data_IF_130656461160
#
_entry.id   IF_130656461160
#
_cell.length_a   1.000
_cell.length_b   1.000
_cell.length_c   1.000
_cell.angle_alpha   90.00
_cell.angle_beta   90.00
_cell.angle_gamma   90.00
#
_symmetry.space_group_name_H-M   'P 1'
#
loop_
_entity.id
_entity.type
_entity.pdbx_description
1 polymer ?
#
# COMPACT_ATOMS: atom_id res chain seq x y z
N UNK A 1 -15.21 -20.04 1.70
CA UNK A 1 -14.81 -19.45 2.82
C UNK A 1 -13.98 -18.02 2.32
N UNK A 2 -13.98 -16.72 2.72
CA UNK A 2 -13.11 -15.86 2.17
C UNK A 2 -11.84 -15.99 2.58
N UNK A 3 -10.73 -15.52 1.70
CA UNK A 3 -9.55 -15.54 1.67
C UNK A 3 -9.56 -13.88 2.53
N UNK A 4 -8.44 -14.02 3.37
CA UNK A 4 -7.62 -12.57 4.01
C UNK A 4 -6.24 -12.35 4.09
N UNK A 5 -5.74 -10.92 2.99
CA UNK A 5 -4.23 -10.70 2.99
C UNK A 5 -4.14 -9.75 4.13
N UNK A 6 -3.50 -9.47 5.35
CA UNK A 6 -3.28 -8.52 6.30
C UNK A 6 -1.86 -8.22 5.93
N UNK A 7 -1.75 -7.05 5.58
CA UNK A 7 -0.86 -6.25 5.02
C UNK A 7 -0.33 -4.87 6.29
N UNK A 8 0.63 -5.19 6.38
CA UNK A 8 0.94 -3.58 7.05
C UNK A 8 1.87 -3.00 6.46
N UNK A 9 1.11 -1.66 6.43
CA UNK A 9 1.84 -0.33 5.74
C UNK A 9 3.19 -0.16 6.57
N UNK A 10 3.99 0.09 5.32
CA UNK A 10 5.21 1.80 6.23
C UNK A 10 6.74 1.18 6.46
N UNK A 11 6.58 -0.43 6.28
CA UNK A 11 8.01 -1.02 6.04
C UNK A 11 9.11 -0.54 6.19
N UNK A 12 9.84 0.38 6.22
CA UNK A 12 11.07 1.22 6.39
C UNK A 12 10.94 3.03 6.66
N UNK A 13 9.66 3.14 7.18
CA UNK A 13 9.41 4.27 7.80
C UNK A 13 10.38 4.43 9.38
N UNK A 14 10.17 3.92 9.96
CA UNK A 14 11.21 3.76 11.13
C UNK A 14 11.68 2.54 11.83
N UNK A 15 13.05 2.76 12.59
CA UNK A 15 13.71 0.91 13.66
C UNK A 15 11.78 0.70 14.46
N UNK A 16 11.40 2.01 14.79
CA UNK A 16 10.39 1.99 15.47
C UNK A 16 9.05 0.35 14.84
N UNK A 17 8.58 1.06 13.69
CA UNK A 17 7.56 0.55 12.75
C UNK A 17 8.09 -0.51 12.27
N UNK A 18 9.68 -0.72 11.98
CA UNK A 18 10.28 -2.02 11.76
C UNK A 18 9.96 -2.97 12.42
N UNK A 19 11.01 -2.73 13.85
CA UNK A 19 10.36 -3.61 15.13
C UNK A 19 8.97 -4.17 15.39
N UNK A 20 8.00 -3.27 15.16
CA UNK A 20 6.88 -3.53 15.25
C UNK A 20 6.20 -4.84 14.10
N UNK A 21 6.77 -4.69 12.84
CA UNK A 21 6.08 -5.76 11.84
C UNK A 21 7.30 -6.46 12.22
N UNK A 22 8.34 -6.28 13.03
CA UNK A 22 8.59 -7.59 12.71
C UNK A 22 7.95 -9.14 13.51
N UNK A 23 7.86 -7.85 14.71
CA UNK A 23 7.09 -8.85 15.69
C UNK A 23 5.30 -9.63 15.22
N UNK A 24 4.77 -8.73 14.41
CA UNK A 24 3.73 -9.64 13.97
C UNK A 24 4.37 -10.23 12.66
N UNK A 25 5.10 -10.12 12.03
CA UNK A 25 5.37 -11.25 11.27
C UNK A 25 6.11 -12.50 12.33
N UNK A 26 6.84 -12.79 13.63
CA UNK A 26 7.32 -13.85 14.37
C UNK A 26 5.88 -14.22 15.15
N UNK A 27 4.93 -13.39 15.11
CA UNK A 27 3.67 -13.93 15.35
C UNK A 27 2.54 -14.52 14.90
N UNK A 28 2.85 -14.71 13.28
CA UNK A 28 1.80 -14.71 12.40
C UNK A 28 0.78 -13.72 12.26
N UNK A 29 0.68 -12.33 13.10
CA UNK A 29 -0.52 -11.60 12.30
C UNK A 29 -0.37 -11.03 11.27
N UNK A 30 0.49 -11.02 10.41
CA UNK A 30 0.02 -10.06 8.84
C UNK A 30 1.05 -11.13 8.15
N UNK A 31 0.25 -11.21 6.72
CA UNK A 31 0.90 -12.26 5.67
C UNK A 31 1.47 -11.28 4.58
N UNK A 32 1.68 -10.19 4.25
CA UNK A 32 2.48 -9.44 3.75
C UNK A 32 2.55 -7.59 4.44
N UNK A 33 3.70 -7.15 3.66
CA UNK A 33 3.90 -5.74 4.08
C UNK A 33 4.72 -4.92 2.97
N UNK A 34 4.65 -4.07 2.79
CA UNK A 34 4.66 -2.76 1.74
C UNK A 34 5.93 -1.98 2.14
N UNK A 35 7.23 -1.66 1.01
CA UNK A 35 8.34 -1.08 1.57
C UNK A 35 8.44 0.40 1.22
N UNK A 36 9.25 1.11 1.98
CA UNK A 36 9.28 2.67 1.48
C UNK A 36 10.55 2.76 1.13
N UNK A 37 10.99 3.55 0.45
CA UNK A 37 12.24 3.45 -0.48
C UNK A 37 13.21 4.91 0.30
N UNK A 38 12.24 5.86 0.58
CA UNK A 38 12.68 6.80 0.82
C UNK A 38 12.58 7.75 2.55
N UNK A 39 12.67 6.49 3.67
CA UNK A 39 12.65 6.88 4.82
C UNK A 39 13.45 6.52 5.49
N UNK A 40 13.59 6.81 7.23
CA UNK A 40 14.91 6.67 7.77
C UNK A 40 15.07 5.40 7.89
N UNK A 41 14.43 4.10 8.21
CA UNK A 41 14.86 2.69 8.43
C UNK A 41 14.81 1.88 7.35
N UNK A 42 15.21 2.22 5.61
CA UNK A 42 14.94 1.88 4.83
C UNK A 42 15.91 0.66 4.70
N UNK A 43 17.40 0.62 5.59
CA UNK A 43 18.17 -0.78 5.11
C UNK A 43 17.37 -1.86 6.44
N UNK A 44 16.77 -1.07 7.46
CA UNK A 44 15.83 -2.40 8.61
C UNK A 44 14.69 -3.14 7.64
N UNK A 45 14.60 -2.08 6.73
CA UNK A 45 13.02 -2.84 5.71
C UNK A 45 13.90 -4.16 4.73
N UNK A 46 15.20 -4.10 4.07
CA UNK A 46 15.64 -4.60 3.43
C UNK A 46 15.91 -5.62 4.50
N UNK A 47 16.19 -5.93 5.72
CA UNK A 47 16.91 -7.21 6.73
C UNK A 47 15.42 -7.71 6.85
N UNK A 48 14.44 -6.88 6.83
CA UNK A 48 13.21 -7.92 7.38
C UNK A 48 12.70 -8.35 6.42
N UNK A 49 13.12 -8.15 4.71
CA UNK A 49 12.76 -8.71 3.68
C UNK A 49 14.08 -10.07 3.30
N UNK A 50 14.93 -9.73 4.29
CA UNK A 50 15.81 -10.96 3.66
C UNK A 50 15.73 -12.25 4.76
N UNK A 51 15.22 -11.91 5.82
CA UNK A 51 14.86 -12.77 6.52
C UNK A 51 13.65 -13.22 6.58
N UNK A 52 12.27 -12.70 5.99
CA UNK A 52 11.07 -13.43 6.07
C UNK A 52 10.43 -13.39 4.66
N UNK A 53 10.86 -13.00 3.56
CA UNK A 53 10.85 -13.14 2.52
C UNK A 53 10.13 -14.55 1.95
N UNK A 54 10.28 -15.73 2.78
CA UNK A 54 9.70 -17.04 2.35
C UNK A 54 8.55 -17.37 2.94
N UNK A 55 8.02 -16.38 3.96
CA UNK A 55 7.06 -16.36 4.79
C UNK A 55 5.77 -15.67 4.50
N UNK A 56 6.32 -14.47 4.39
CA UNK A 56 5.20 -13.15 3.82
C UNK A 56 5.54 -12.96 2.49
N UNK A 57 4.70 -12.06 2.12
CA UNK A 57 4.82 -11.02 0.88
C UNK A 57 5.18 -9.74 0.92
N UNK A 58 6.15 -9.46 0.08
CA UNK A 58 6.93 -7.72 0.65
C UNK A 58 6.16 -7.05 -0.67
N UNK A 59 6.06 -5.91 -0.84
CA UNK A 59 5.37 -5.18 -1.85
C UNK A 59 6.16 -4.11 -2.11
N UNK A 60 5.78 -2.74 -2.64
CA UNK A 60 6.09 -1.87 -3.09
C UNK A 60 4.99 -0.71 -2.91
N UNK A 61 5.84 -0.22 -1.65
CA UNK A 61 5.21 1.16 -0.80
C UNK A 61 5.48 2.65 -1.47
N UNK A 62 4.49 2.77 -2.46
CA UNK A 62 4.81 4.40 -2.99
C UNK A 62 4.72 5.46 -2.24
N UNK A 63 5.35 6.16 -2.17
CA UNK A 63 5.55 7.70 -1.38
C UNK A 63 5.70 8.32 -1.78
N UNK A 64 4.60 9.68 -2.01
CA UNK A 64 4.88 11.14 -2.64
C UNK A 64 4.50 12.12 -1.01
N UNK A 65 4.30 11.70 -0.32
CA UNK A 65 3.57 12.28 0.92
C UNK A 65 4.69 12.75 1.97
N UNK A 66 5.26 12.01 2.29
CA UNK A 66 6.46 12.33 3.56
C UNK A 66 8.03 11.89 3.05
N UNK A 67 8.95 12.68 4.11
CA UNK A 67 10.63 12.30 3.59
C UNK A 67 10.95 12.76 2.37
N UNK A 68 12.29 12.88 2.40
CA UNK A 68 12.76 13.66 0.96
C UNK A 68 12.69 12.48 -0.20
N UNK A 69 12.11 13.34 -1.13
CA UNK A 69 12.69 12.36 -2.72
C UNK A 69 13.76 12.01 -3.28
N UNK A 70 13.46 11.29 -3.55
CA UNK A 70 14.92 10.60 -4.29
C UNK A 70 15.76 11.22 -5.37
N UNK A 71 14.54 12.49 -6.38
CA UNK A 71 14.54 12.85 -7.76
C UNK A 71 14.81 14.09 -6.96
N UNK A 72 14.96 15.04 -7.76
CA UNK A 72 14.55 16.44 -8.33
C UNK A 72 13.69 17.19 -8.78
N UNK A 73 12.73 18.24 -8.90
CA UNK A 73 11.73 18.18 -9.77
C UNK A 73 11.29 20.14 -9.67
N UNK A 74 11.77 20.66 -10.02
CA UNK A 74 11.23 22.64 -10.29
C UNK A 74 9.54 22.54 -10.33
N UNK A 75 9.28 21.94 -11.33
CA UNK A 75 7.75 21.42 -11.21
C UNK A 75 7.12 20.75 -9.97
N UNK A 76 7.66 19.85 -10.11
CA UNK A 76 7.30 19.48 -8.54
C UNK A 76 6.75 20.01 -6.75
N UNK A 77 7.93 21.15 -7.04
CA UNK A 77 8.34 22.32 -5.79
C UNK A 77 7.24 23.15 -6.01
N UNK A 78 7.20 23.47 -7.67
CA UNK A 78 6.26 24.87 -7.92
C UNK A 78 4.53 24.29 -7.55
N UNK A 79 4.36 23.07 -8.38
CA UNK A 79 3.12 22.46 -7.61
C UNK A 79 2.81 21.86 -6.28
N UNK A 80 3.51 22.15 -5.21
CA UNK A 80 3.64 21.80 -4.11
C UNK A 80 3.79 20.39 -3.49
N UNK A 81 4.00 19.30 -4.33
CA UNK A 81 4.38 17.78 -4.16
C UNK A 81 5.30 18.03 -3.41
N UNK A 82 6.81 18.69 -4.07
CA UNK A 82 7.95 19.02 -2.94
C UNK A 82 7.52 20.45 -2.14
N UNK A 83 8.00 20.57 -0.99
CA UNK A 83 8.14 21.57 -0.29
C UNK A 83 9.32 22.31 0.40
N UNK A 84 10.34 22.87 0.49
CA UNK A 84 11.45 23.30 1.05
C UNK A 84 11.40 23.42 2.89
N UNK A 85 12.07 22.99 3.40
CA UNK A 85 12.22 22.93 5.12
C UNK A 85 13.40 23.14 5.51
N UNK A 86 13.89 24.01 6.10
CA UNK A 86 15.45 23.91 6.66
C UNK A 86 16.21 23.88 5.58
N UNK A 87 16.04 24.72 4.53
CA UNK A 87 17.24 23.93 3.67
C UNK A 87 16.68 22.97 2.63
N UNK A 88 16.14 21.94 2.69
CA UNK A 88 15.57 20.40 2.52
C UNK A 88 14.49 20.83 1.83
N UNK A 89 14.31 20.09 0.53
CA UNK A 89 13.30 19.38 0.20
C UNK A 89 12.61 18.18 0.43
N UNK A 90 11.38 18.23 0.83
CA UNK A 90 10.75 17.41 1.41
C UNK A 90 9.70 16.88 0.50
N UNK A 91 9.18 15.91 0.69
CA UNK A 91 7.97 15.49 0.03
C UNK A 91 6.65 16.21 0.92
N UNK A 92 5.50 16.40 -0.02
CA UNK A 92 4.05 17.39 0.89
C UNK A 92 3.05 16.52 0.72
N UNK A 93 2.84 16.01 1.53
CA UNK A 93 0.90 15.18 1.83
C UNK A 93 -0.14 15.64 1.15
N UNK A 94 -0.16 17.52 1.30
CA UNK A 94 -1.16 18.22 0.51
C UNK A 94 -1.89 17.51 -0.30
N UNK A 95 -3.35 17.40 0.10
CA UNK A 95 -4.59 16.77 -1.11
C UNK A 95 -4.33 16.96 -2.44
N UNK A 96 -2.93 16.82 -3.36
CA UNK A 96 -3.33 16.66 -4.81
C UNK A 96 -4.28 15.41 -5.57
N UNK A 97 -4.68 14.38 -4.67
CA UNK A 97 -5.73 13.58 -5.34
C UNK A 97 -6.12 13.63 -6.52
N UNK A 98 -6.79 14.97 -6.42
CA UNK A 98 -7.82 15.75 -7.50
C UNK A 98 -7.10 16.13 -8.61
N UNK A 99 -6.01 16.63 -8.69
CA UNK A 99 -5.72 17.61 -9.58
C UNK A 99 -5.17 17.24 -10.67
N UNK A 100 -5.88 17.59 -12.07
CA UNK A 100 -5.52 17.52 -13.42
C UNK A 100 -4.18 17.96 -13.64
N UNK A 101 -3.24 16.72 -14.08
CA UNK A 101 -1.57 17.39 -13.82
C UNK A 101 -1.31 17.84 -15.34
N UNK A 102 -0.30 18.42 -15.44
CA UNK A 102 0.29 18.58 -16.68
C UNK A 102 0.96 16.98 -17.33
N UNK A 103 1.64 17.11 -18.37
CA UNK A 103 2.34 16.22 -18.89
C UNK A 103 4.01 15.71 -18.15
N UNK A 104 4.02 16.81 -18.44
CA UNK A 104 5.74 17.06 -17.47
C UNK A 104 5.94 16.64 -16.05
N UNK A 105 4.69 17.22 -15.21
CA UNK A 105 3.92 16.76 -13.31
C UNK A 105 4.10 15.38 -13.98
N UNK A 106 3.23 14.82 -14.66
CA UNK A 106 2.87 13.06 -14.28
C UNK A 106 3.88 12.09 -15.16
N UNK A 107 5.28 13.15 -15.78
CA UNK A 107 6.68 12.60 -15.89
C UNK A 107 7.63 12.90 -14.82
N UNK A 108 7.50 13.94 -13.96
CA UNK A 108 8.37 14.02 -12.80
C UNK A 108 8.01 13.35 -11.51
N UNK A 109 6.70 13.10 -11.21
CA UNK A 109 6.13 12.38 -10.30
C UNK A 109 6.32 10.77 -10.60
N UNK A 110 6.24 10.23 -11.84
CA UNK A 110 6.76 8.87 -11.98
C UNK A 110 8.17 8.54 -12.04
N UNK A 111 9.08 9.78 -12.21
CA UNK A 111 10.22 9.05 -12.51
C UNK A 111 10.66 9.49 -10.85
N UNK A 112 10.23 10.18 -9.78
CA UNK A 112 10.13 9.79 -8.59
C UNK A 112 9.76 8.88 -8.03
N UNK A 113 8.75 7.84 -8.63
CA UNK A 113 8.17 6.61 -8.24
C UNK A 113 8.89 5.52 -8.51
N UNK A 114 9.67 5.49 -9.71
CA UNK A 114 9.97 4.59 -10.41
C UNK A 114 11.27 4.34 -9.42
N UNK A 115 12.19 5.47 -9.41
CA UNK A 115 13.70 5.95 -8.76
C UNK A 115 13.19 4.84 -7.15
N UNK A 116 12.22 5.25 -6.67
CA UNK A 116 12.20 4.54 -5.11
C UNK A 116 11.93 3.04 -5.40
N UNK A 117 11.19 2.78 -6.57
CA UNK A 117 11.22 1.30 -6.71
C UNK A 117 12.69 0.10 -7.27
N UNK A 118 13.06 1.23 -8.01
CA UNK A 118 14.60 0.88 -8.78
C UNK A 118 15.67 0.53 -7.14
N UNK A 119 15.65 1.81 -6.28
CA UNK A 119 16.57 2.06 -5.16
C UNK A 119 15.96 0.20 -4.62
N UNK A 120 14.57 0.27 -4.29
CA UNK A 120 14.44 -1.38 -3.44
C UNK A 120 15.19 -2.32 -4.43
N UNK A 121 14.53 -2.00 -4.96
CA UNK A 121 14.80 -3.44 -6.25
C UNK A 121 16.32 -4.05 -6.91
N UNK A 122 16.88 -2.61 -6.46
CA UNK A 122 18.62 -2.79 -5.88
C UNK A 122 19.24 -3.52 -5.03
N UNK A 123 18.34 -3.28 -4.02
CA UNK A 123 18.83 -3.91 -2.66
C UNK A 123 18.16 -5.75 -2.85
N UNK A 124 17.64 -6.31 -4.31
CA UNK A 124 17.89 -7.34 -3.87
C UNK A 124 16.03 -7.91 -3.90
N UNK A 125 15.12 -7.30 -3.67
CA UNK A 125 13.82 -7.24 -3.20
C UNK A 125 12.80 -7.54 -4.48
N UNK A 126 12.46 -8.41 -4.74
CA UNK A 126 11.47 -8.72 -5.70
C UNK A 126 9.94 -8.29 -4.91
N UNK A 127 9.15 -7.67 -5.78
CA UNK A 127 8.22 -6.96 -5.44
C UNK A 127 6.75 -8.41 -5.75
N UNK A 128 6.04 -8.57 -4.60
CA UNK A 128 4.86 -9.16 -4.72
C UNK A 128 3.37 -8.56 -5.47
N UNK A 129 3.51 -7.20 -5.16
CA UNK A 129 2.18 -6.43 -5.54
C UNK A 129 3.01 -4.44 -5.21
N UNK A 130 1.72 -3.84 -5.55
CA UNK A 130 1.64 -2.03 -5.51
C UNK A 130 1.15 -1.98 -4.96
N UNK A 131 1.23 -0.87 -3.71
CA UNK A 131 0.10 0.07 -2.86
C UNK A 131 0.78 1.08 -2.88
N UNK A 132 0.36 2.07 -2.06
CA UNK A 132 1.25 3.46 -1.65
C UNK A 132 0.39 4.13 -0.29
N UNK A 133 1.79 4.78 0.19
CA UNK A 133 1.86 5.29 1.48
C UNK A 133 0.38 6.67 1.16
N UNK A 134 -0.50 6.97 2.03
CA UNK A 134 -1.61 7.78 1.74
C UNK A 134 -2.94 7.85 0.68
N UNK A 135 -2.79 6.47 0.07
CA UNK A 135 -3.61 6.01 -0.72
C UNK A 135 -3.34 6.65 -1.92
N UNK A 136 -1.87 7.29 -2.88
CA UNK A 136 -1.07 7.82 -3.46
C UNK A 136 -1.96 7.49 -5.01
N UNK A 137 -1.78 6.09 -4.81
CA UNK A 137 -2.10 5.00 -6.21
C UNK A 137 -3.38 4.89 -6.47
N UNK A 138 -4.36 5.35 -5.83
CA UNK A 138 -6.07 6.01 -5.87
C UNK A 138 -6.21 7.48 -6.75
N UNK A 139 -5.15 7.99 -7.03
CA UNK A 139 -5.22 9.79 -7.62
C UNK A 139 -5.99 9.59 -8.72
N UNK A 140 -6.60 10.21 -9.59
CA UNK A 140 -6.57 10.43 -11.19
C UNK A 140 -5.81 10.42 -12.10
N UNK A 141 -4.44 10.72 -11.44
CA UNK A 141 -3.49 11.05 -12.29
C UNK A 141 -2.65 10.12 -12.40
N UNK A 142 -2.83 9.14 -11.01
CA UNK A 142 -2.07 7.45 -11.98
C UNK A 142 -3.01 6.96 -12.26
N UNK A 143 -4.24 6.85 -13.01
CA UNK A 143 -5.01 5.85 -13.62
C UNK A 143 -4.17 5.47 -14.95
N UNK A 144 -3.91 6.29 -15.85
CA UNK A 144 -2.60 5.98 -16.94
C UNK A 144 -0.85 5.21 -16.18
N UNK A 145 -0.25 6.20 -15.29
CA UNK A 145 0.73 6.08 -14.92
C UNK A 145 1.09 4.46 -14.46
N UNK A 146 -0.07 3.83 -13.26
CA UNK A 146 -0.13 2.86 -12.50
C UNK A 146 0.08 1.72 -13.78
N UNK A 147 -0.70 1.51 -14.42
CA UNK A 147 -0.32 -0.03 -15.23
C UNK A 147 0.68 0.24 -16.10
N UNK A 148 1.26 1.59 -16.19
CA UNK A 148 2.67 1.69 -17.20
C UNK A 148 4.20 1.33 -16.13
N UNK A 149 3.37 1.35 -14.65
CA UNK A 149 4.48 1.35 -13.41
C UNK A 149 4.45 -0.09 -13.29
N UNK A 150 3.42 -0.70 -13.35
CA UNK A 150 3.23 -2.22 -13.45
C UNK A 150 3.75 -3.07 -14.31
N UNK A 151 3.75 -3.05 -15.59
CA UNK A 151 4.21 -3.56 -16.58
C UNK A 151 5.68 -3.36 -16.67
N UNK A 152 6.38 -2.13 -16.27
CA UNK A 152 7.98 -1.86 -16.23
C UNK A 152 8.45 -2.19 -15.24
N UNK A 153 7.95 -2.51 -14.03
CA UNK A 153 8.67 -3.41 -12.82
C UNK A 153 8.31 -5.06 -12.44
N UNK A 154 7.03 -5.02 -13.77
CA UNK A 154 6.50 -7.59 -13.83
C UNK A 154 5.93 -7.24 -12.59
N UNK A 155 5.28 -6.47 -12.13
CA UNK A 155 4.31 -6.79 -11.17
C UNK A 155 2.96 -6.48 -11.28
N UNK A 156 1.95 -7.87 -11.55
CA UNK A 156 0.56 -7.86 -11.90
C UNK A 156 -0.47 -7.08 -10.56
N UNK A 157 0.07 -7.55 -9.39
CA UNK A 157 -0.75 -7.41 -8.12
C UNK A 157 -0.99 -5.89 -7.55
N UNK A 158 -2.01 -5.13 -7.42
CA UNK A 158 -2.14 -4.10 -6.60
C UNK A 158 -3.06 -3.50 -5.83
N UNK A 159 -3.33 -3.24 -4.57
CA UNK A 159 -3.84 -2.62 -3.58
C UNK A 159 -5.32 -2.14 -4.55
N UNK A 160 -6.79 -2.98 -4.24
CA UNK A 160 -7.75 -1.96 -4.63
C UNK A 160 -7.93 -0.66 -3.82
N UNK A 161 -9.01 0.23 -4.73
CA UNK A 161 -9.77 0.68 -4.14
C UNK A 161 -10.80 0.63 -3.00
N UNK A 162 -10.26 1.55 -1.49
CA UNK A 162 -10.96 1.24 -0.04
C UNK A 162 -12.98 1.56 -0.62
N UNK A 163 -13.29 -0.31 -0.61
CA UNK A 163 -14.83 -0.67 -1.13
C UNK A 163 -15.55 -1.87 -0.15
N UNK A 164 -14.94 -1.52 1.06
CA UNK A 164 -16.06 -2.18 2.18
C UNK A 164 -16.69 -1.43 2.80
N UNK A 165 -17.93 -1.36 2.08
CA UNK A 165 -18.87 -0.42 2.38
C UNK A 165 -20.06 -0.81 1.86
N UNK A 166 -21.47 -0.05 1.92
CA UNK A 166 -23.09 -0.06 1.55
C UNK A 166 -22.72 -0.10 0.23
N UNK A 167 -23.96 -0.94 -0.57
CA UNK A 167 -23.90 -0.54 -2.10
C UNK A 167 -24.21 0.64 -2.58
N UNK A 168 -23.62 1.74 -3.32
CA UNK A 168 -24.56 3.35 -3.64
C UNK A 168 -23.36 3.74 -4.89
N UNK A 169 -23.59 5.02 -4.90
CA UNK A 169 -23.17 5.63 -5.93
C UNK A 169 -21.11 5.44 -5.48
N UNK A 170 -20.70 5.65 -4.05
CA UNK A 170 -19.26 5.32 -3.37
C UNK A 170 -18.72 4.39 -3.85
N UNK A 171 -19.55 3.33 -3.76
CA UNK A 171 -19.08 1.70 -4.00
C UNK A 171 -18.59 1.52 -5.82
N UNK A 172 -19.70 2.17 -6.21
CA UNK A 172 -20.07 2.32 -7.87
C UNK A 172 -18.30 2.95 -8.64
N UNK A 173 -18.02 4.17 -8.01
CA UNK A 173 -17.33 4.93 -8.23
C UNK A 173 -15.51 4.59 -8.06
N UNK A 174 -15.49 3.96 -7.01
CA UNK A 174 -14.48 2.95 -6.74
C UNK A 174 -14.14 1.57 -7.64
N UNK A 175 -15.49 0.75 -7.72
CA UNK A 175 -15.52 -0.17 -8.64
C UNK A 175 -14.90 0.59 -10.81
N UNK A 176 -15.47 1.62 -10.70
CA UNK A 176 -15.46 2.43 -11.89
C UNK A 176 -13.97 2.28 -12.17
N UNK A 177 -12.92 2.68 -10.92
CA UNK A 177 -11.54 3.07 -10.63
C UNK A 177 -10.69 1.87 -10.81
N UNK A 178 -10.69 0.57 -10.63
CA UNK A 178 -10.41 -1.00 -11.01
C UNK A 178 -10.32 -0.96 -12.17
N UNK A 179 -11.72 -1.01 -12.87
CA UNK A 179 -12.35 -1.14 -14.49
C UNK A 179 -11.39 -0.27 -15.20
N UNK A 180 -10.90 1.08 -14.76
CA UNK A 180 -10.20 1.90 -15.55
C UNK A 180 -8.75 1.39 -15.37
N UNK A 181 -8.50 0.82 -14.82
CA UNK A 181 -6.73 0.37 -14.65
C UNK A 181 -7.29 -0.44 -15.42
N UNK A 182 -7.71 -1.75 -15.50
CA UNK A 182 -8.00 -3.16 -16.29
C UNK A 182 -8.15 -2.94 -17.66
N UNK A 183 -8.82 -1.39 -18.02
CA UNK A 183 -8.65 -1.57 -19.42
C UNK A 183 -7.72 -1.17 -19.94
N UNK A 184 -6.50 -0.82 -19.48
CA UNK A 184 -4.92 -0.32 -19.63
C UNK A 184 -3.59 -1.14 -19.85
N UNK A 185 -4.68 -2.27 -18.45
CA UNK A 185 -3.38 -3.40 -18.59
C UNK A 185 -4.70 -4.39 -17.81
N UNK A 186 -4.65 -5.40 -18.71
CA UNK A 186 -6.03 -6.79 -18.66
C UNK A 186 -5.27 -7.53 -17.48
N UNK A 187 -3.94 -7.65 -17.06
CA UNK A 187 -3.25 -8.20 -16.37
C UNK A 187 -3.06 -7.74 -14.86
N UNK A 188 -3.45 -6.50 -14.41
CA UNK A 188 -3.74 -6.26 -13.06
C UNK A 188 -5.02 -7.03 -12.47
N UNK A 189 -4.14 -7.18 -11.42
CA UNK A 189 -5.00 -8.23 -10.37
C UNK A 189 -4.96 -7.66 -9.13
N UNK A 190 -6.27 -7.48 -8.47
CA UNK A 190 -6.68 -6.75 -7.41
C UNK A 190 -7.23 -7.56 -6.46
N UNK A 191 -6.80 -7.29 -4.52
CA UNK A 191 -8.50 -7.99 -4.09
C UNK A 191 -9.41 -7.60 -4.13
N UNK A 192 -10.28 -8.29 -4.02
CA UNK A 192 -11.78 -8.29 -4.17
C UNK A 192 -12.67 -6.75 -3.09
N UNK A 193 -11.99 -6.91 -2.18
CA UNK A 193 -11.88 -6.07 -1.29
C UNK A 193 -10.47 -5.49 -0.55
N UNK A 194 -10.66 -3.90 -0.54
CA UNK A 194 -9.46 -3.32 0.32
C UNK A 194 -10.47 -2.44 1.74
N UNK A 195 -9.47 -2.56 3.21
CA UNK A 195 -10.64 -1.91 4.16
C UNK A 195 -9.58 -2.25 5.26
N UNK A 196 -9.52 -0.93 6.04
CA UNK A 196 -8.61 -0.88 7.24
C UNK A 196 -9.17 -2.39 8.35
N UNK A 197 -8.04 -2.46 9.03
CA UNK A 197 -8.07 -3.46 10.12
C UNK A 197 -9.11 -3.43 11.71
N UNK A 198 -8.99 -2.94 11.87
CA UNK A 198 -10.06 -1.97 12.89
C UNK A 198 -11.41 -1.56 12.42
N UNK A 199 -11.22 -1.33 11.38
CA UNK A 199 -12.79 -1.16 10.72
C UNK A 199 -13.37 -2.35 10.36
N UNK A 200 -12.76 -3.00 9.71
CA UNK A 200 -13.44 -4.45 9.28
C UNK A 200 -13.45 -5.15 10.54
N UNK A 201 -12.87 -5.57 11.99
CA UNK A 201 -12.72 -5.92 13.02
C UNK A 201 -13.91 -5.65 13.48
N UNK A 202 -14.39 -4.29 13.55
CA UNK A 202 -15.39 -3.49 14.16
C UNK A 202 -16.83 -4.10 13.57
N UNK A 203 -16.80 -3.95 11.88
CA UNK A 203 -18.07 -4.19 11.01
C UNK A 203 -18.46 -5.72 12.19
N UNK A 204 -17.44 -6.67 11.78
CA UNK A 204 -17.61 -8.22 11.91
C UNK A 204 -18.15 -8.07 13.04
N UNK A 205 -17.68 -7.44 14.33
CA UNK A 205 -18.11 -7.95 15.11
C UNK A 205 -19.48 -7.58 15.26
N UNK A 206 -19.97 -6.29 15.02
CA UNK A 206 -21.58 -5.66 14.71
C UNK A 206 -22.58 -6.91 13.80
N UNK A 207 -22.01 -7.51 12.93
CA UNK A 207 -22.36 -8.75 12.23
C UNK A 207 -22.55 -8.09 10.60
N UNK A 208 -21.74 -6.66 10.49
CA UNK A 208 -21.78 -6.18 9.49
C UNK A 208 -21.38 -6.61 8.46
N UNK A 209 -21.47 -7.18 7.31
CA UNK A 209 -20.99 -7.50 5.80
C UNK A 209 -20.84 -6.69 5.04
N UNK A 210 -19.57 -6.63 4.12
CA UNK A 210 -20.12 -5.96 3.00
C UNK A 210 -19.06 -6.59 1.80
N UNK A 211 -19.00 -8.14 2.15
CA UNK A 211 -18.32 -8.99 0.80
C UNK A 211 -18.99 -10.18 0.90
N UNK A 212 -18.61 -11.22 -0.41
CA UNK A 212 -19.13 -11.93 -0.38
C UNK A 212 -17.88 -13.30 0.07
N UNK A 213 -18.90 -15.08 0.69
CA UNK A 213 -17.72 -15.44 0.66
C UNK A 213 -16.78 -15.92 0.22
N UNK A 214 -16.22 -15.95 -0.84
CA UNK A 214 -15.31 -16.18 -1.75
C UNK A 214 -14.64 -15.20 -1.71
N UNK A 215 -14.99 -14.03 -1.45
CA UNK A 215 -14.03 -12.68 -1.90
C UNK A 215 -12.49 -13.19 -1.18
N UNK A 216 -11.13 -12.20 -2.10
CA UNK A 216 -10.27 -12.38 -1.37
C UNK A 216 -10.42 -10.61 -0.66
N UNK A 217 -10.09 -10.13 0.53
CA UNK A 217 -9.96 -9.15 1.11
C UNK A 217 -8.80 -8.80 1.55
N UNK A 218 -8.27 -7.78 1.43
CA UNK A 218 -6.78 -7.33 1.39
C UNK A 218 -7.42 -6.10 3.44
N UNK A 219 -6.65 -6.30 4.38
CA UNK A 219 -6.86 -5.77 5.76
C UNK A 219 -5.40 -4.98 5.61
N UNK A 220 -5.43 -3.47 5.63
CA UNK A 220 -4.50 -2.89 5.86
C UNK A 220 -4.54 -2.63 7.77
N UNK A 221 -3.19 -2.32 8.30
CA UNK A 221 -2.33 -1.92 9.33
C UNK A 221 -1.72 -1.46 9.49
N UNK A 222 -0.78 -0.56 10.63
CA UNK A 222 -0.09 0.28 10.97
C UNK A 222 0.47 -0.42 12.30
N UNK A 223 1.32 -1.09 12.29
CA UNK A 223 2.28 -2.08 13.35
C UNK A 223 3.37 -0.70 13.93
N UNK A 224 3.42 -0.65 14.88
CA UNK A 224 4.00 0.68 15.20
C UNK A 224 4.01 2.19 15.07
N UNK A 225 3.07 2.53 14.18
CA UNK A 225 2.22 3.43 13.92
C UNK A 225 1.70 4.56 15.34
N UNK A 226 0.95 5.11 15.00
CA UNK A 226 0.54 6.49 15.72
C UNK A 226 -1.37 5.64 16.14
N UNK A 227 -1.82 4.26 15.75
CA UNK A 227 -2.78 3.54 15.65
C UNK A 227 -2.68 2.70 16.79
N UNK A 228 -2.63 2.52 18.21
CA UNK A 228 -2.36 1.81 18.70
C UNK A 228 -3.43 0.77 19.38
N UNK A 229 -4.62 1.40 19.22
CA UNK A 229 -5.61 0.00 19.35
C UNK A 229 -5.67 -0.84 18.02
N UNK A 230 -5.45 -0.11 16.57
CA UNK A 230 -5.63 -0.79 16.02
C UNK A 230 -4.46 -2.18 16.23
N UNK A 231 -2.92 -1.74 16.41
CA UNK A 231 -2.15 -2.94 16.78
C UNK A 231 -2.80 -3.68 17.89
N UNK A 232 -3.04 -3.27 19.03
CA UNK A 232 -3.66 -3.91 20.02
C UNK A 232 -4.55 -5.17 19.60
N UNK A 233 -5.73 -4.97 18.69
CA UNK A 233 -6.70 -5.73 18.10
C UNK A 233 -5.86 -6.67 16.80
N UNK A 234 -4.97 -6.09 16.44
CA UNK A 234 -4.30 -6.79 15.74
C UNK A 234 -3.05 -8.07 16.56
N UNK A 235 -2.22 -7.74 17.08
CA UNK A 235 -1.62 -8.49 17.94
C UNK A 235 -2.48 -9.48 18.81
N UNK A 236 -3.50 -9.09 19.43
CA UNK A 236 -4.59 -10.01 20.08
C UNK A 236 -5.37 -10.91 19.56
N UNK A 237 -5.58 -11.37 17.74
CA UNK A 237 -6.45 -11.62 17.28
C UNK A 237 -6.24 -12.66 16.50
N UNK A 238 -6.33 -14.12 16.70
CA UNK A 238 -6.07 -15.21 15.55
C UNK A 238 -7.11 -14.79 13.92
N UNK A 239 -6.68 -14.53 13.39
CA UNK A 239 -7.47 -13.99 11.91
C UNK A 239 -8.18 -14.95 11.22
N UNK A 240 -7.45 -16.21 11.72
CA UNK A 240 -8.47 -17.47 10.74
C UNK A 240 -9.50 -17.75 11.67
N UNK A 241 -9.24 -18.05 12.86
CA UNK A 241 -10.20 -18.28 14.35
C UNK A 241 -11.35 -17.31 13.82
N UNK A 242 -10.88 -15.97 14.47
CA UNK A 242 -11.56 -14.63 14.46
C UNK A 242 -13.04 -14.63 13.32
N UNK A 243 -12.31 -14.70 12.00
CA UNK A 243 -13.16 -14.46 10.85
C UNK A 243 -13.78 -15.42 10.01
N UNK A 244 -13.56 -16.38 10.31
CA UNK A 244 -13.41 -18.29 9.99
C UNK A 244 -12.93 -17.49 8.32
N UNK A 245 -11.78 -17.53 8.13
CA UNK A 245 -11.73 -17.04 6.89
C UNK A 245 -9.89 -17.84 6.57
N UNK A 246 -9.30 -18.28 5.49
CA UNK A 246 -7.76 -18.43 5.18
C UNK A 246 -6.83 -17.33 5.25
N UNK A 247 -5.66 -17.28 5.93
CA UNK A 247 -4.58 -16.32 5.98
C UNK A 247 -3.88 -16.69 4.69
N UNK A 248 -3.42 -15.70 3.24
CA UNK A 248 -3.31 -15.94 2.47
C UNK A 248 -1.97 -14.80 2.33
N UNK A 249 -1.28 -14.76 1.21
CA UNK A 249 -0.05 -13.59 1.60
C UNK A 249 -0.48 -13.32 -0.26
N UNK A 250 0.16 -12.10 -0.95
CA UNK A 250 -0.43 -11.59 -1.72
C UNK A 250 0.66 -12.53 -3.11
N UNK A 251 1.62 -12.95 -3.05
CA UNK A 251 2.15 -14.64 -3.86
C UNK A 251 0.47 -15.78 -4.47
N UNK A 252 0.15 -15.73 -3.42
CA UNK A 252 -1.74 -16.60 -3.40
C UNK A 252 -2.68 -16.05 -4.69
N UNK A 253 -2.45 -14.70 -4.42
CA UNK A 253 -3.84 -13.98 -5.17
C UNK A 253 -3.67 -14.07 -6.77
#
# INVERSE_FOLDING_TARGET
MSRIIINADDCGYSQKVNSHIEAAIKQERISSTTIMANMDDFEGAIRLYNEHCSHISFGFHMNMTEGSPLTYSQELLDLGFFKEVEGKIVLNGNPYRRKVLSKSARQAIYSEVLTQAHKIMDSGVQFSHIDSHHFMHQAVFMIPMLPKLCKELGVAKVRNYRNYMPNGLNKSIRTLWAKMIRTQNSKIIFPDVFVDYQYFYECYAKGIIYHKEDDCIELMCHPGGIYTEEEALLMNTDCEEKFNCKLINYNEL
#
